data_IF_546774231472
#
_entry.id   IF_546774231472
#
_cell.length_a   1.000
_cell.length_b   1.000
_cell.length_c   1.000
_cell.angle_alpha   90.00
_cell.angle_beta   90.00
_cell.angle_gamma   90.00
#
_symmetry.space_group_name_H-M   'P 1'
#
loop_
_entity.id
_entity.type
_entity.pdbx_description
1 polymer ?
#
# COMPACT_ATOMS: atom_id res chain seq x y z
N UNK A 1 8.82 -2.02 9.35
CA UNK A 1 9.14 -1.33 8.05
C UNK A 1 8.10 -0.66 7.55
N UNK A 2 7.02 -1.61 6.79
CA UNK A 2 5.82 -1.58 6.61
C UNK A 2 5.11 0.11 6.63
N UNK A 3 4.94 -0.12 7.75
CA UNK A 3 4.20 0.97 8.42
C UNK A 3 5.14 2.28 8.33
N UNK A 4 6.42 2.35 8.55
CA UNK A 4 7.47 3.55 8.33
C UNK A 4 7.39 4.41 6.90
N UNK A 5 7.88 3.06 6.06
CA UNK A 5 7.19 3.55 4.50
C UNK A 5 5.77 4.18 4.37
N UNK A 6 5.16 4.05 4.95
CA UNK A 6 3.62 4.58 4.28
C UNK A 6 3.68 5.80 5.40
N UNK A 7 3.92 6.10 6.56
CA UNK A 7 4.24 7.33 6.92
C UNK A 7 4.81 8.16 6.28
N UNK A 8 6.11 7.90 5.68
CA UNK A 8 7.09 8.41 4.84
C UNK A 8 6.51 8.86 3.19
N UNK A 9 5.36 8.06 2.72
CA UNK A 9 4.84 8.47 1.52
C UNK A 9 3.54 9.34 2.09
N UNK A 10 3.26 9.06 2.67
CA UNK A 10 2.01 10.08 3.55
C UNK A 10 2.55 11.23 3.36
N UNK A 11 3.41 11.60 4.29
CA UNK A 11 4.12 12.95 4.50
C UNK A 11 4.52 13.76 2.63
N UNK A 12 4.45 12.40 1.83
CA UNK A 12 5.00 13.49 0.79
C UNK A 12 3.27 13.39 -0.16
N UNK A 13 2.40 13.05 0.63
CA UNK A 13 1.07 13.42 -0.19
C UNK A 13 0.84 12.00 -1.08
N UNK A 14 1.46 11.04 -0.99
CA UNK A 14 1.28 10.04 -2.15
C UNK A 14 0.44 8.59 -0.95
N UNK A 15 -0.34 8.03 -1.84
CA UNK A 15 -0.79 7.13 -1.62
C UNK A 15 -1.12 5.75 -2.16
N UNK A 16 -0.26 4.74 -2.24
CA UNK A 16 -0.07 3.26 -3.15
C UNK A 16 -0.98 3.31 -3.69
N UNK A 17 -2.11 2.44 -3.44
CA UNK A 17 -3.18 1.73 -3.50
C UNK A 17 -3.32 0.42 -3.84
N UNK A 18 -2.27 -0.16 -3.85
CA UNK A 18 -2.05 -1.43 -4.32
C UNK A 18 -0.64 -2.10 -3.85
N UNK A 19 -0.65 -2.09 -2.10
CA UNK A 19 0.42 -2.40 -1.29
C UNK A 19 -0.24 -4.30 -1.21
N UNK A 20 1.04 -4.63 -1.78
CA UNK A 20 0.73 -6.35 -1.66
C UNK A 20 2.75 -6.87 -1.96
N UNK A 21 2.59 -8.44 -1.23
CA UNK A 21 3.75 -9.01 -1.69
C UNK A 21 4.49 -8.70 -3.22
N UNK A 22 3.68 -9.01 -3.72
CA UNK A 22 4.52 -8.55 -5.12
C UNK A 22 5.00 -6.97 -5.62
N UNK A 23 4.17 -6.25 -4.95
CA UNK A 23 4.60 -4.90 -4.71
C UNK A 23 5.68 -4.65 -4.07
N UNK A 24 6.00 -5.89 -2.87
CA UNK A 24 7.24 -5.35 -1.52
C UNK A 24 8.43 -6.25 -1.63
N UNK A 25 9.88 -5.93 -2.62
CA UNK A 25 10.88 -6.13 -2.20
C UNK A 25 11.47 -6.79 -0.82
N UNK A 26 12.13 -7.52 -0.85
CA UNK A 26 13.44 -7.69 0.31
C UNK A 26 14.76 -7.49 -0.24
N UNK A 27 15.59 -6.92 0.14
CA UNK A 27 16.63 -6.51 -0.35
C UNK A 27 17.36 -7.02 0.64
N UNK A 28 18.35 -8.66 0.51
CA UNK A 28 19.25 -9.25 0.95
C UNK A 28 20.72 -8.61 1.51
N UNK A 29 20.78 -7.86 2.78
CA UNK A 29 22.26 -7.42 3.18
C UNK A 29 22.12 -6.00 3.61
N UNK A 30 20.72 -5.51 2.96
CA UNK A 30 20.74 -3.94 3.47
C UNK A 30 19.58 -4.33 4.95
N UNK A 31 21.00 -3.41 5.89
CA UNK A 31 20.34 -3.25 7.28
C UNK A 31 19.27 -2.58 7.84
N UNK A 32 19.32 -1.66 6.78
CA UNK A 32 18.92 -0.31 7.56
C UNK A 32 17.53 -0.50 6.60
N UNK A 33 17.67 -0.96 5.45
CA UNK A 33 16.14 -0.65 4.26
C UNK A 33 15.99 -1.85 3.74
N UNK A 34 15.90 -3.09 4.32
CA UNK A 34 15.82 -4.51 3.67
C UNK A 34 14.90 -4.77 3.05
N UNK A 35 12.92 -3.69 3.60
CA UNK A 35 11.98 -3.90 2.90
C UNK A 35 11.95 -2.67 1.88
N UNK A 36 11.72 -2.46 0.30
CA UNK A 36 11.23 -1.79 -0.17
C UNK A 36 10.35 -2.02 -0.85
N UNK A 37 8.81 -1.05 -1.09
CA UNK A 37 7.80 -0.67 -1.55
C UNK A 37 7.90 -0.63 -3.04
N UNK A 38 7.63 -0.98 -4.04
CA UNK A 38 8.03 -0.57 -6.01
C UNK A 38 6.55 -0.62 -6.54
N UNK A 39 6.33 -0.60 -7.80
CA UNK A 39 5.27 -0.04 -8.67
C UNK A 39 3.89 1.26 -7.92
N UNK A 40 4.53 2.26 -8.72
CA UNK A 40 3.68 3.29 -8.00
C UNK A 40 2.36 4.05 -9.22
N UNK A 41 2.52 2.30 -10.31
CA UNK A 41 1.48 2.50 -11.34
C UNK A 41 0.19 3.01 -10.77
N UNK A 42 -0.64 2.39 -9.84
CA UNK A 42 -2.09 2.53 -9.24
C UNK A 42 -1.85 4.13 -7.88
N UNK A 43 -0.58 4.25 -7.73
CA UNK A 43 -0.50 5.34 -6.57
C UNK A 43 -1.12 6.81 -7.38
N UNK A 44 -1.30 7.54 -6.23
CA UNK A 44 -1.84 9.14 -6.42
C UNK A 44 -1.58 9.82 -5.39
N UNK A 45 -1.41 11.34 -5.92
CA UNK A 45 -1.38 12.53 -5.04
C UNK A 45 -2.00 13.02 -4.63
N UNK A 46 -2.24 12.93 -3.20
CA UNK A 46 -3.79 12.87 -2.38
C UNK A 46 -3.55 14.99 -2.60
N UNK A 47 -2.26 15.20 -2.15
CA UNK A 47 -2.33 16.95 -2.16
C UNK A 47 -2.43 17.50 -3.57
N UNK A 48 -2.90 17.26 -4.71
CA UNK A 48 -3.26 17.83 -5.83
C UNK A 48 -4.57 16.82 -6.42
N UNK A 49 -5.64 16.86 -5.76
CA UNK A 49 -6.75 16.09 -7.24
C UNK A 49 -6.79 16.48 -8.67
N UNK A 50 -5.83 17.37 -8.91
CA UNK A 50 -6.04 17.33 -10.02
C UNK A 50 -4.86 16.22 -11.21
N UNK A 51 -3.94 15.88 -10.37
CA UNK A 51 -2.96 14.90 -10.69
C UNK A 51 -3.25 13.73 -10.42
N UNK A 52 -2.65 12.68 -11.39
CA UNK A 52 -2.65 11.44 -11.80
C UNK A 52 -3.25 10.65 -10.55
N UNK A 53 -4.27 9.78 -10.95
CA UNK A 53 -4.41 8.71 -9.74
C UNK A 53 -6.05 8.76 -9.11
N UNK A 54 -6.86 10.51 -8.93
CA UNK A 54 -7.88 10.25 -8.07
C UNK A 54 -8.85 9.16 -8.74
N UNK A 55 -9.13 8.89 -9.67
CA UNK A 55 -9.93 7.60 -10.17
C UNK A 55 -9.81 6.45 -9.87
N UNK A 56 -10.75 6.20 -10.40
CA UNK A 56 -10.49 4.11 -10.94
C UNK A 56 -8.85 3.56 -10.60
N UNK A 57 -8.78 2.87 -9.47
CA UNK A 57 -7.31 2.03 -9.64
C UNK A 57 -7.42 0.79 -10.01
N UNK A 58 -6.48 0.06 -11.03
CA UNK A 58 -6.61 -1.36 -10.62
C UNK A 58 -5.68 -1.53 -9.10
N UNK A 59 -6.42 -2.14 -8.14
CA UNK A 59 -5.92 -2.54 -6.93
C UNK A 59 -6.33 -4.06 -6.58
N UNK A 60 -5.28 -4.97 -6.04
CA UNK A 60 -5.61 -6.05 -5.86
C UNK A 60 -6.53 -6.37 -4.68
N UNK A 61 -7.88 -7.18 -5.32
CA UNK A 61 -9.15 -6.99 -4.05
C UNK A 61 -8.82 -7.77 -2.72
N UNK A 62 -7.86 -8.85 -2.55
CA UNK A 62 -7.14 -9.25 -1.51
C UNK A 62 -7.27 -8.61 -0.82
N UNK A 63 -5.72 -7.32 -0.98
CA UNK A 63 -5.16 -6.57 -0.01
C UNK A 63 -6.26 -4.92 0.32
N UNK A 64 -6.59 -5.09 -1.05
CA UNK A 64 -7.89 -3.68 -1.06
C UNK A 64 -9.23 -3.83 0.31
N UNK A 65 -8.81 -2.35 0.70
CA UNK A 65 -10.23 -2.57 1.76
C UNK A 65 -11.58 -2.15 1.47
N UNK A 66 -12.47 -3.21 2.18
CA UNK A 66 -13.54 -2.99 1.72
C UNK A 66 -14.58 -2.22 1.02
N UNK A 67 -14.24 -0.87 1.14
CA UNK A 67 -14.86 -0.03 0.65
C UNK A 67 -14.57 0.60 -0.76
N UNK A 68 -13.00 0.13 -1.15
CA UNK A 68 -12.81 0.28 -2.45
C UNK A 68 -12.68 1.67 -3.22
N UNK A 69 -12.97 2.43 -2.38
CA UNK A 69 -12.56 3.83 -2.71
C UNK A 69 -12.07 4.63 -1.72
N UNK A 70 -11.63 5.84 -2.42
CA UNK A 70 -10.45 6.53 -1.60
C UNK A 70 -11.76 7.61 -0.70
N UNK A 71 -11.18 7.71 0.39
CA UNK A 71 -12.43 8.69 1.13
C UNK A 71 -11.16 9.42 1.85
N UNK A 72 -11.85 10.93 0.92
CA UNK A 72 -11.58 12.14 1.73
C UNK A 72 -11.19 12.47 3.15
N UNK A 73 -11.85 11.76 3.80
CA UNK A 73 -11.59 11.71 5.31
C UNK A 73 -10.47 10.71 5.88
N UNK A 74 -9.47 10.70 5.63
CA UNK A 74 -8.23 9.51 5.94
C UNK A 74 -7.60 9.40 4.87
N UNK A 75 -7.03 9.32 3.85
CA UNK A 75 -6.73 9.05 2.77
C UNK A 75 -5.55 8.07 3.02
N UNK A 76 -5.04 8.22 3.80
CA UNK A 76 -4.09 7.25 4.39
C UNK A 76 -4.47 5.78 4.91
N UNK A 77 -5.95 5.95 5.41
CA UNK A 77 -6.19 4.62 5.72
C UNK A 77 -6.30 3.09 4.69
N UNK A 78 -6.23 3.73 3.43
CA UNK A 78 -6.69 2.78 2.76
C UNK A 78 -5.12 1.85 2.44
N UNK A 79 -3.82 1.96 2.63
CA UNK A 79 -2.78 1.86 2.35
C UNK A 79 -2.00 0.74 3.96
N UNK A 80 -3.20 1.44 4.99
CA UNK A 80 -2.88 0.88 6.59
C UNK A 80 -3.66 -0.15 6.18
N UNK A 81 -4.40 -0.41 5.93
CA UNK A 81 -5.40 -1.68 5.23
C UNK A 81 -4.90 -2.67 4.94
N UNK A 82 -4.16 -2.45 3.72
CA UNK A 82 -3.44 -3.68 2.82
C UNK A 82 -2.03 -3.92 3.43
N UNK A 83 -1.45 -3.03 4.16
CA UNK A 83 -0.40 -3.70 4.87
C UNK A 83 -0.86 -4.74 6.12
N UNK A 84 -1.92 -4.14 6.88
CA UNK A 84 -2.88 -5.23 7.57
C UNK A 84 -3.20 -6.25 7.11
N UNK A 85 -3.20 -6.82 5.67
CA UNK A 85 -3.46 -7.91 5.23
C UNK A 85 -2.23 -8.87 5.05
N UNK A 86 -1.06 -7.43 4.53
CA UNK A 86 0.13 -8.47 4.42
C UNK A 86 0.38 -8.75 5.53
N UNK A 87 -0.15 -8.01 6.97
CA UNK A 87 0.73 -8.74 8.56
C UNK A 87 -0.13 -10.42 8.17
N UNK A 88 -1.15 -10.11 7.77
CA UNK A 88 -2.17 -11.12 8.10
C UNK A 88 -2.04 -12.70 7.42
N UNK A 89 -1.10 -12.60 5.94
CA UNK A 89 -0.86 -13.52 5.09
C UNK A 89 1.19 -13.90 5.76
N UNK A 90 1.52 -13.09 5.97
CA UNK A 90 2.95 -13.42 6.80
C UNK A 90 2.48 -14.08 7.94
N UNK A 91 2.30 -13.71 8.64
CA UNK A 91 1.47 -14.41 10.66
C UNK A 91 0.45 -15.72 10.10
N UNK A 92 -0.09 -15.56 9.04
CA UNK A 92 -1.04 -16.71 9.05
C UNK A 92 -0.98 -17.31 7.47
N UNK A 93 0.12 -18.21 7.16
CA UNK A 93 0.47 -18.52 5.98
C UNK A 93 -0.87 -19.49 5.36
N UNK A 94 -1.78 -20.11 6.05
CA UNK A 94 -2.58 -20.76 5.69
C UNK A 94 -4.04 -20.41 5.81
N UNK A 95 -4.17 -19.20 6.27
CA UNK A 95 -5.72 -18.44 6.17
C UNK A 95 -5.48 -17.57 4.42
N UNK A 96 -4.65 -17.47 3.46
CA UNK A 96 -3.93 -16.41 2.36
C UNK A 96 -4.02 -17.80 1.16
N UNK A 97 -3.95 -18.81 1.65
CA UNK A 97 -3.45 -19.73 0.82
C UNK A 97 -5.01 -20.31 -0.61
N UNK A 98 -5.41 -19.72 -1.46
CA UNK A 98 -6.76 -19.70 -2.20
C UNK A 98 -6.25 -21.07 -3.04
#
# INVERSE_FOLDING_TARGET
QMLIALIQMQDKGIMHRDIKPSNTLVVPGDREHPLKIIDFGSSCDWNDPLKKGLGDATCDPMYAPPEKTLQFLGPGKFDVYSVGMMGIRVLFPSLTRG
#
